data_IF_437366706869
#
_entry.id   IF_437366706869
#
_cell.length_a   1.000
_cell.length_b   1.000
_cell.length_c   1.000
_cell.angle_alpha   90.00
_cell.angle_beta   90.00
_cell.angle_gamma   90.00
#
_symmetry.space_group_name_H-M   'P 1'
#
loop_
_entity.id
_entity.type
_entity.pdbx_description
1 polymer ?
#
# COMPACT_ATOMS: atom_id res chain seq x y z
N UNK A 1 21.92 15.26 26.79
CA UNK A 1 22.10 13.82 27.75
C UNK A 1 22.39 12.59 26.61
N UNK A 2 23.13 11.87 27.05
CA UNK A 2 23.57 11.02 26.26
C UNK A 2 22.37 9.86 25.58
N UNK A 3 21.49 9.69 26.81
CA UNK A 3 20.28 8.73 26.60
C UNK A 3 18.95 9.45 25.39
N UNK A 4 18.85 10.51 25.04
CA UNK A 4 18.08 11.63 24.21
C UNK A 4 18.80 11.29 22.79
N UNK A 5 20.15 11.10 22.89
CA UNK A 5 20.99 10.97 21.44
C UNK A 5 20.54 9.82 20.68
N UNK A 6 20.79 8.77 22.23
CA UNK A 6 21.00 7.02 21.67
C UNK A 6 19.41 6.62 21.07
N UNK A 7 18.49 7.12 21.92
CA UNK A 7 17.17 7.06 21.60
C UNK A 7 16.80 7.34 20.02
N UNK A 8 17.25 8.87 19.45
CA UNK A 8 16.84 9.44 18.48
C UNK A 8 17.77 8.50 17.47
N UNK A 9 18.78 8.08 17.51
CA UNK A 9 19.79 7.13 16.66
C UNK A 9 19.25 5.55 16.05
N UNK A 10 18.03 5.03 17.45
CA UNK A 10 17.49 4.12 17.09
C UNK A 10 16.02 4.09 16.63
N UNK A 11 15.49 4.86 16.25
CA UNK A 11 14.42 5.19 15.63
C UNK A 11 14.00 6.65 14.66
N UNK A 12 13.94 6.29 13.54
CA UNK A 12 13.39 7.69 12.28
C UNK A 12 11.90 8.14 13.37
N UNK A 13 11.19 8.04 14.37
CA UNK A 13 9.93 8.91 14.61
C UNK A 13 10.53 10.46 15.52
N UNK A 14 10.16 10.95 15.52
CA UNK A 14 10.25 12.21 16.30
C UNK A 14 10.39 12.12 17.50
N UNK A 15 11.47 12.31 18.34
CA UNK A 15 11.26 12.45 19.41
C UNK A 15 12.07 13.02 20.20
N UNK A 16 11.92 13.74 21.10
CA UNK A 16 12.53 15.07 22.27
C UNK A 16 13.04 16.46 21.02
N UNK A 17 11.51 16.26 20.32
CA UNK A 17 11.95 18.02 19.45
C UNK A 17 11.94 19.00 20.40
N UNK A 18 11.52 19.03 21.81
CA UNK A 18 11.72 20.65 22.32
C UNK A 18 10.52 21.40 21.84
N UNK A 19 10.21 21.94 23.07
CA UNK A 19 9.22 23.03 23.79
C UNK A 19 9.76 24.41 23.44
N UNK A 20 8.58 25.12 23.24
CA UNK A 20 8.84 26.80 23.68
C UNK A 20 7.07 26.71 24.71
N UNK A 21 7.07 26.89 25.76
CA UNK A 21 5.80 26.52 26.84
C UNK A 21 5.25 24.94 26.09
N UNK A 22 3.94 25.50 26.11
CA UNK A 22 3.12 24.28 25.68
C UNK A 22 3.22 23.82 24.27
N UNK A 23 3.68 24.85 23.13
CA UNK A 23 3.97 24.57 22.11
C UNK A 23 5.18 23.60 21.52
N UNK A 24 5.32 23.44 20.66
CA UNK A 24 6.48 22.62 19.99
C UNK A 24 7.25 23.84 19.73
N UNK A 25 8.50 23.88 19.61
CA UNK A 25 9.30 25.26 18.82
C UNK A 25 9.03 25.43 17.32
N UNK A 26 9.21 26.95 16.89
CA UNK A 26 8.24 27.09 15.59
C UNK A 26 9.22 26.08 14.45
N UNK A 27 10.50 26.27 14.44
CA UNK A 27 11.31 24.89 13.52
C UNK A 27 10.41 23.44 13.51
N UNK A 28 10.41 23.11 14.76
CA UNK A 28 9.85 21.91 14.55
C UNK A 28 8.45 21.84 13.97
N UNK A 29 8.04 22.74 14.33
CA UNK A 29 6.08 23.00 13.83
C UNK A 29 6.14 23.29 12.46
N UNK A 30 7.30 23.78 12.01
CA UNK A 30 7.34 24.31 10.30
C UNK A 30 7.40 22.51 9.57
N UNK A 31 8.23 22.30 10.26
CA UNK A 31 8.83 20.78 9.47
C UNK A 31 7.99 19.78 9.44
N UNK A 32 6.98 19.96 10.46
CA UNK A 32 6.42 19.51 10.63
C UNK A 32 4.94 18.87 9.67
N UNK A 33 4.80 20.15 9.39
CA UNK A 33 3.90 21.13 8.63
C UNK A 33 4.09 20.43 7.29
N UNK A 34 5.15 20.86 7.15
CA UNK A 34 5.91 20.73 5.30
C UNK A 34 5.42 19.44 5.41
N UNK A 35 6.09 18.22 6.30
CA UNK A 35 5.94 16.90 6.30
C UNK A 35 4.09 16.01 6.38
N UNK A 36 3.80 16.66 6.99
CA UNK A 36 1.67 16.95 6.69
C UNK A 36 1.73 17.09 5.28
N UNK A 37 1.92 18.29 5.09
CA UNK A 37 1.82 18.74 3.40
C UNK A 37 2.14 17.19 2.29
N UNK A 38 3.70 16.96 2.28
CA UNK A 38 3.81 15.96 1.91
C UNK A 38 3.17 14.82 1.80
N UNK A 39 2.65 14.18 2.86
CA UNK A 39 1.80 13.15 3.50
C UNK A 39 0.54 13.08 2.61
N UNK A 40 -0.39 14.55 2.45
CA UNK A 40 -1.40 14.54 2.00
C UNK A 40 -1.28 14.36 0.49
N UNK A 41 -0.04 14.47 -0.32
CA UNK A 41 -0.38 14.90 -1.37
C UNK A 41 0.15 13.38 -2.04
N UNK A 42 1.15 12.40 -0.99
CA UNK A 42 1.24 10.98 -1.51
C UNK A 42 -0.19 9.97 -1.10
N UNK A 43 -1.06 10.49 -0.04
CA UNK A 43 -2.60 10.16 0.07
C UNK A 43 -3.38 10.28 -0.82
N UNK A 44 -3.29 11.35 -1.48
CA UNK A 44 -4.29 12.16 -2.90
C UNK A 44 -3.96 11.45 -4.50
N UNK A 45 -2.53 11.38 -4.50
CA UNK A 45 -1.80 10.71 -5.20
C UNK A 45 -2.62 9.21 -6.32
N UNK A 46 -2.50 9.10 -7.38
CA UNK A 46 -3.32 7.97 -8.19
C UNK A 46 -1.98 7.61 -8.86
N UNK A 47 -2.02 6.00 -8.89
CA UNK A 47 -1.02 5.00 -9.53
C UNK A 47 -1.10 4.97 -10.83
N UNK A 48 -0.40 5.80 -11.61
CA UNK A 48 0.17 5.92 -12.99
C UNK A 48 -0.67 4.72 -14.12
N UNK A 49 -1.54 5.08 -14.39
CA UNK A 49 -1.82 4.03 -15.78
C UNK A 49 -0.94 3.32 -16.41
N UNK A 50 0.18 3.80 -16.85
CA UNK A 50 1.66 3.14 -17.82
C UNK A 50 2.15 2.47 -16.53
N UNK A 51 2.59 2.34 -15.01
CA UNK A 51 3.34 1.55 -14.71
C UNK A 51 2.19 -0.18 -14.30
N UNK A 52 1.07 0.39 -14.51
CA UNK A 52 -0.47 -1.14 -14.65
C UNK A 52 -0.19 -1.67 -15.83
N UNK A 53 -0.23 -0.57 -16.66
CA UNK A 53 0.27 -1.50 -18.26
C UNK A 53 1.30 -2.08 -18.80
N UNK A 54 2.61 -2.03 -17.89
CA UNK A 54 3.87 -1.91 -18.13
C UNK A 54 3.55 -3.64 -17.69
N UNK A 55 3.67 -3.64 -16.61
CA UNK A 55 3.02 -4.62 -15.52
C UNK A 55 2.27 -5.77 -15.39
N UNK A 56 1.06 -5.43 -16.86
CA UNK A 56 0.12 -6.14 -17.29
C UNK A 56 -0.90 -6.36 -15.96
N UNK A 57 -1.19 -5.17 -15.51
CA UNK A 57 -2.07 -5.36 -14.56
C UNK A 57 -3.60 -5.14 -14.56
N UNK A 58 -4.60 -6.01 -14.72
CA UNK A 58 -5.96 -5.66 -14.63
C UNK A 58 -6.37 -4.84 -13.49
N UNK A 59 -7.66 -3.69 -13.25
CA UNK A 59 -7.73 -2.88 -12.28
C UNK A 59 -9.02 -3.26 -11.86
N UNK A 60 -8.94 -3.15 -10.67
CA UNK A 60 -10.07 -3.80 -9.72
C UNK A 60 -10.42 -2.61 -8.36
N UNK A 61 -11.53 -2.53 -8.27
CA UNK A 61 -12.17 -1.52 -7.13
C UNK A 61 -12.31 -1.82 -5.68
N UNK A 62 -11.60 -1.28 -4.81
CA UNK A 62 -12.93 -1.53 -3.13
C UNK A 62 -14.18 -0.73 -3.40
N UNK A 63 -15.19 -1.19 -2.08
CA UNK A 63 -16.28 -0.61 -1.97
C UNK A 63 -16.49 0.54 -1.67
N UNK A 64 -15.11 1.31 -1.59
CA UNK A 64 -14.96 2.92 -1.59
C UNK A 64 -15.77 3.64 -2.84
N UNK A 65 -16.41 4.68 -2.42
CA UNK A 65 -16.77 5.72 -3.46
C UNK A 65 -15.41 6.72 -3.95
N UNK A 66 -14.60 6.86 -2.75
CA UNK A 66 -13.76 8.24 -3.18
C UNK A 66 -12.80 8.02 -2.01
N UNK A 67 -12.06 9.22 -1.94
CA UNK A 67 -10.76 9.33 -1.35
C UNK A 67 -11.05 9.78 0.14
N UNK A 68 -12.23 10.41 0.29
CA UNK A 68 -12.39 10.67 1.70
C UNK A 68 -13.20 9.54 2.34
N UNK A 69 -14.13 8.97 1.91
CA UNK A 69 -14.93 7.58 2.14
C UNK A 69 -13.53 7.01 2.55
N UNK A 70 -12.61 6.77 1.88
CA UNK A 70 -11.43 5.90 1.89
C UNK A 70 -10.38 5.87 3.23
N UNK A 71 -10.55 7.28 3.62
CA UNK A 71 -9.93 7.33 4.78
C UNK A 71 -10.89 7.61 6.01
N UNK A 72 -11.90 7.81 5.96
CA UNK A 72 -13.06 7.87 7.28
C UNK A 72 -13.94 6.25 7.13
N UNK A 73 -13.60 5.57 6.51
CA UNK A 73 -14.21 4.30 6.18
C UNK A 73 -13.21 2.76 5.67
N UNK A 74 -12.04 2.77 6.95
CA UNK A 74 -11.33 1.31 6.41
C UNK A 74 -11.97 0.41 6.13
N UNK A 75 -12.97 -0.36 6.63
CA UNK A 75 -13.78 -1.02 6.68
C UNK A 75 -14.17 -1.34 5.48
N UNK A 76 -14.39 -0.63 4.82
CA UNK A 76 -15.13 -0.57 3.24
C UNK A 76 -13.55 -0.73 2.35
N UNK A 77 -12.36 -0.64 2.61
CA UNK A 77 -10.91 -1.06 1.79
C UNK A 77 -10.58 -1.59 1.65
N UNK A 78 -11.21 -2.76 3.09
CA UNK A 78 -11.05 -4.03 2.91
C UNK A 78 -11.83 -5.08 2.36
N UNK A 79 -12.87 -4.51 1.46
CA UNK A 79 -13.63 -5.23 0.57
C UNK A 79 -13.56 -5.19 -0.84
N UNK A 80 -13.66 -6.01 -1.51
CA UNK A 80 -14.01 -5.60 -2.74
C UNK A 80 -15.25 -5.29 -3.59
N UNK A 81 -15.50 -4.71 -4.63
CA UNK A 81 -16.52 -4.39 -5.11
C UNK A 81 -17.22 -5.55 -5.40
N UNK A 82 -18.65 -5.72 -5.75
CA UNK A 82 -19.30 -7.13 -6.24
C UNK A 82 -18.77 -6.94 -7.81
N UNK A 83 -18.33 -6.17 -8.65
CA UNK A 83 -18.21 -6.12 -9.82
C UNK A 83 -16.45 -6.79 -10.07
N UNK A 84 -15.84 -5.87 -8.97
CA UNK A 84 -14.49 -6.38 -8.75
C UNK A 84 -14.43 -8.36 -8.82
N UNK A 85 -15.20 -8.71 -7.50
CA UNK A 85 -15.21 -10.14 -7.12
C UNK A 85 -15.56 -10.78 -8.83
N UNK A 86 -16.31 -10.82 -9.55
CA UNK A 86 -16.86 -11.29 -10.71
C UNK A 86 -16.06 -11.27 -11.60
N UNK A 87 -14.83 -10.23 -11.60
CA UNK A 87 -13.50 -9.90 -12.56
C UNK A 87 -12.42 -10.22 -11.96
N UNK A 88 -12.20 -10.87 -10.78
CA UNK A 88 -11.16 -11.60 -10.09
C UNK A 88 -11.81 -13.41 -10.00
N UNK A 89 -12.94 -13.49 -10.19
CA UNK A 89 -13.41 -14.89 -9.94
C UNK A 89 -13.45 -15.24 -11.82
N UNK A 90 -13.45 -14.81 -12.87
CA UNK A 90 -13.18 -14.93 -14.59
C UNK A 90 -11.91 -14.92 -15.04
N UNK A 91 -10.64 -13.74 -14.20
CA UNK A 91 -9.63 -13.64 -14.66
C UNK A 91 -8.38 -14.48 -14.02
N UNK A 92 -8.39 -14.35 -12.50
CA UNK A 92 -7.55 -15.35 -12.16
C UNK A 92 -7.30 -16.80 -11.81
N UNK A 93 -6.10 -17.35 -11.88
CA UNK A 93 -6.10 -18.60 -11.52
C UNK A 93 -6.96 -19.09 -10.23
N UNK A 94 -7.37 -20.09 -9.64
CA UNK A 94 -7.62 -20.74 -8.87
C UNK A 94 -6.62 -21.18 -7.97
N UNK A 95 -6.48 -21.69 -6.61
CA UNK A 95 -5.69 -22.25 -5.75
C UNK A 95 -4.40 -22.02 -6.36
N UNK A 96 -3.87 -20.85 -6.56
CA UNK A 96 -2.07 -20.74 -6.18
C UNK A 96 -1.37 -21.20 -4.83
N UNK A 97 0.24 -20.77 -5.06
CA UNK A 97 0.56 -21.15 -3.93
C UNK A 97 0.83 -19.63 -3.53
N UNK A 98 0.71 -18.92 -4.16
CA UNK A 98 0.88 -17.64 -3.91
C UNK A 98 0.21 -16.56 -4.70
N UNK A 99 -0.77 -15.79 -4.02
CA UNK A 99 -1.20 -14.65 -5.02
C UNK A 99 -0.84 -13.54 -4.42
N UNK A 100 -0.12 -12.61 -5.37
CA UNK A 100 0.28 -11.36 -5.41
C UNK A 100 -0.80 -9.82 -5.72
N UNK A 101 -1.20 -9.09 -5.05
CA UNK A 101 -2.32 -8.22 -4.96
C UNK A 101 -1.28 -6.65 -4.92
N UNK A 102 -2.08 -5.69 -5.80
CA UNK A 102 -0.78 -4.51 -5.72
C UNK A 102 -1.90 -3.41 -5.25
N UNK A 103 -1.61 -2.52 -4.61
CA UNK A 103 -3.09 -1.90 -3.95
C UNK A 103 -2.33 -0.56 -4.06
N UNK A 104 -2.61 0.61 -3.95
CA UNK A 104 -2.68 2.09 -4.01
C UNK A 104 -1.77 2.69 -2.50
N UNK A 105 -2.77 1.86 -1.66
CA UNK A 105 -2.41 2.13 -0.24
C UNK A 105 -2.83 3.86 -0.06
N UNK A 106 -1.75 4.24 0.80
CA UNK A 106 -1.38 5.58 1.78
C UNK A 106 -0.66 6.74 0.81
N UNK A 107 -0.11 6.39 -0.33
CA UNK A 107 0.90 6.19 -1.18
C UNK A 107 1.00 5.67 -2.41
N UNK A 108 0.43 6.62 -3.25
CA UNK A 108 0.93 6.05 -4.87
C UNK A 108 2.28 5.99 -5.54
N UNK A 109 2.61 7.39 -5.07
CA UNK A 109 4.17 7.41 -5.42
C UNK A 109 5.13 6.39 -5.12
N UNK A 110 4.84 5.37 -3.63
CA UNK A 110 5.94 4.66 -3.25
C UNK A 110 5.48 3.11 -4.09
N UNK A 111 4.05 3.29 -4.93
CA UNK A 111 4.16 1.87 -6.00
C UNK A 111 5.31 2.60 -7.03
N UNK A 112 4.48 3.60 -7.61
CA UNK A 112 5.18 4.26 -8.43
C UNK A 112 6.61 4.02 -9.12
N UNK A 113 7.21 4.28 -7.71
CA UNK A 113 8.55 4.19 -7.81
C UNK A 113 9.44 2.94 -7.43
N UNK A 114 8.73 2.09 -6.98
CA UNK A 114 9.44 0.95 -6.77
C UNK A 114 8.50 -0.25 -7.45
N UNK A 115 7.73 -0.37 -8.04
CA UNK A 115 6.46 -1.77 -7.99
C UNK A 115 7.77 -2.14 -9.48
N UNK A 116 8.56 -1.62 -10.39
CA UNK A 116 8.60 -1.71 -11.30
C UNK A 116 10.58 -2.96 -10.98
N UNK A 117 10.80 -2.32 -9.71
CA UNK A 117 11.90 -3.41 -9.27
C UNK A 117 11.62 -4.12 -8.64
N UNK A 118 11.07 -4.23 -7.61
CA UNK A 118 10.16 -5.28 -6.82
C UNK A 118 9.63 -6.37 -7.12
N UNK A 119 8.27 -6.00 -8.04
CA UNK A 119 7.62 -7.21 -8.46
C UNK A 119 8.11 -8.05 -9.62
N UNK A 120 9.07 -7.54 -10.47
CA UNK A 120 9.38 -8.71 -11.46
C UNK A 120 10.46 -9.62 -10.15
N UNK A 121 11.46 -9.09 -9.34
CA UNK A 121 11.81 -9.50 -8.66
C UNK A 121 11.28 -11.20 -7.99
N UNK A 122 10.58 -10.79 -7.38
CA UNK A 122 9.70 -10.82 -6.20
C UNK A 122 9.14 -12.20 -7.66
N UNK A 123 7.98 -11.92 -8.12
CA UNK A 123 7.19 -12.71 -8.77
C UNK A 123 8.17 -13.95 -9.52
N UNK A 124 9.60 -13.70 -9.90
CA UNK A 124 10.62 -14.66 -10.35
C UNK A 124 11.39 -15.62 -9.27
N UNK A 125 11.67 -14.97 -8.28
CA UNK A 125 12.03 -15.54 -6.98
C UNK A 125 10.92 -17.20 -6.51
N UNK A 126 9.53 -16.30 -6.51
CA UNK A 126 8.85 -17.37 -6.30
C UNK A 126 8.33 -18.94 -7.42
N UNK A 127 8.86 -17.83 -8.84
CA UNK A 127 8.78 -19.13 -9.50
C UNK A 127 9.74 -20.18 -9.86
N UNK A 128 11.38 -19.70 -9.44
CA UNK A 128 12.35 -20.25 -8.93
C UNK A 128 12.31 -21.12 -8.04
N UNK A 129 11.55 -20.80 -6.89
CA UNK A 129 11.16 -21.92 -6.03
C UNK A 129 10.16 -23.00 -5.94
N UNK A 130 9.75 -22.84 -7.40
CA UNK A 130 8.80 -24.03 -7.92
C UNK A 130 7.18 -23.56 -7.35
N UNK A 131 7.28 -22.15 -6.92
CA UNK A 131 5.66 -21.80 -6.54
C UNK A 131 5.08 -21.38 -7.52
N UNK A 132 3.10 -21.85 -7.89
CA UNK A 132 2.68 -21.25 -8.84
C UNK A 132 2.39 -20.09 -8.34
N UNK A 133 2.50 -18.91 -8.96
CA UNK A 133 1.98 -17.38 -8.74
C UNK A 133 0.44 -17.30 -9.12
N UNK A 134 0.07 -16.86 -8.53
CA UNK A 134 -1.20 -16.38 -9.27
C UNK A 134 -1.27 -14.78 -10.38
N UNK A 135 -2.65 -15.33 -10.98
CA UNK A 135 -2.72 -13.53 -11.88
C UNK A 135 -2.47 -12.33 -10.91
N UNK A 136 -1.83 -11.66 -11.46
CA UNK A 136 -1.24 -9.97 -10.56
C UNK A 136 -2.50 -8.95 -11.13
N UNK A 137 -2.91 -8.51 -9.99
CA UNK A 137 -3.94 -7.51 -10.56
C UNK A 137 -3.62 -6.47 -9.09
N UNK A 138 -4.66 -4.89 -10.05
CA UNK A 138 -4.19 -3.69 -8.96
C UNK A 138 -5.43 -3.33 -8.37
N UNK A 139 -5.96 -2.79 -7.06
CA UNK A 139 -6.50 -3.07 -6.41
C UNK A 139 -6.87 -1.21 -5.86
N UNK A 140 -7.76 -0.61 -6.78
CA UNK A 140 -7.79 0.99 -6.52
C UNK A 140 -8.52 0.89 -5.10
N UNK A 141 -8.00 2.01 -3.70
CA UNK A 141 -8.64 2.59 -2.53
C UNK A 141 -7.78 1.55 -1.93
N UNK A 142 -7.20 0.40 -1.60
CA UNK A 142 -6.71 -0.74 -0.88
C UNK A 142 -6.53 -0.29 0.25
N UNK A 143 -6.79 -1.10 1.01
CA UNK A 143 -6.38 -1.36 2.45
C UNK A 143 -5.62 -2.59 2.67
N UNK A 144 -4.67 -2.52 3.50
CA UNK A 144 -3.91 -4.34 3.76
C UNK A 144 -4.82 -5.32 4.11
N UNK A 145 -5.99 -5.46 4.58
CA UNK A 145 -7.24 -6.53 4.92
C UNK A 145 -7.57 -6.93 3.76
N UNK A 146 -7.20 -6.27 2.45
CA UNK A 146 -8.07 -6.70 1.65
C UNK A 146 -7.92 -8.03 1.18
N UNK A 147 -6.61 -8.35 1.21
CA UNK A 147 -5.86 -9.66 1.27
C UNK A 147 -6.78 -10.62 1.31
N UNK A 148 -7.61 -10.77 2.61
CA UNK A 148 -8.80 -11.74 3.03
C UNK A 148 -9.78 -11.97 2.39
N UNK A 149 -10.48 -10.76 1.86
CA UNK A 149 -11.18 -11.26 0.78
C UNK A 149 -11.05 -11.47 -0.69
N UNK A 150 -9.71 -11.30 -0.69
CA UNK A 150 -9.49 -11.53 -2.18
C UNK A 150 -9.72 -13.09 -1.82
N UNK A 151 -9.02 -13.67 -0.90
CA UNK A 151 -8.41 -14.92 -0.96
C UNK A 151 -9.62 -16.05 -0.31
N UNK A 152 -10.47 -15.44 -0.29
CA UNK A 152 -11.76 -16.28 -0.13
C UNK A 152 -12.35 -16.22 -1.18
N UNK A 153 -11.89 -15.57 -2.66
CA UNK A 153 -11.91 -15.73 -4.11
C UNK A 153 -11.04 -16.54 -4.91
N UNK A 154 -10.10 -16.25 -4.65
CA UNK A 154 -8.72 -16.90 -5.16
C UNK A 154 -8.16 -18.40 -4.70
N UNK A 155 -8.41 -18.81 -3.06
CA UNK A 155 -7.92 -19.70 -2.56
C UNK A 155 -6.76 -20.01 -2.59
N UNK A 156 -5.71 -19.21 -2.54
CA UNK A 156 -4.30 -19.08 -2.46
C UNK A 156 -3.70 -19.62 -1.16
N UNK A 157 -2.70 -20.49 -0.95
CA UNK A 157 -2.31 -21.14 0.05
C UNK A 157 -1.41 -19.52 0.63
N UNK A 158 -1.05 -18.66 0.11
CA UNK A 158 -0.42 -17.23 1.01
C UNK A 158 -0.75 -16.20 -0.04
N UNK A 159 -1.34 -15.21 0.69
CA UNK A 159 -1.26 -14.01 -0.50
C UNK A 159 -0.72 -12.53 -0.03
N UNK A 160 -0.30 -12.30 -0.89
CA UNK A 160 0.95 -11.23 -0.58
C UNK A 160 0.49 -9.55 -0.88
N UNK A 161 0.33 -8.57 -0.09
CA UNK A 161 -0.11 -7.40 -0.77
C UNK A 161 1.08 -6.27 -0.64
N UNK A 162 0.96 -5.68 -1.78
CA UNK A 162 2.00 -4.77 -1.88
C UNK A 162 1.86 -4.16 -2.00
N UNK A 163 1.33 -2.85 -0.99
CA UNK A 163 0.35 -1.68 -0.82
C UNK A 163 1.27 -0.65 -0.64
N UNK A 164 0.93 0.69 -1.20
CA UNK A 164 2.00 1.76 -1.06
C UNK A 164 1.72 2.26 0.69
N UNK A 165 3.05 2.50 1.29
CA UNK A 165 2.44 3.06 2.45
C UNK A 165 3.62 4.10 2.82
N UNK A 166 3.16 5.26 3.30
CA UNK A 166 4.16 5.97 3.43
C UNK A 166 5.33 5.57 5.08
N UNK A 167 6.58 5.54 3.75
CA UNK A 167 7.65 5.21 4.67
C UNK A 167 8.21 5.87 4.31
N UNK A 168 8.97 6.66 5.92
CA UNK A 168 10.18 7.77 6.20
C UNK A 168 11.56 6.89 6.05
#
# INVERSE_FOLDING_TARGET
>A
PDGLKNLRAATNARIGIGRAGPRPRTASALLFQGDHGVTQDAIYGVVSQEIRDEMGLFTVATQVGDREEYLLRPDLGRRLSDEARKEIEEKCIKNPDVQICIGDGLSAAAIDNNLREIYPVLAQGLKDAGLTVGTPFFIENARVGIMNDVNTIVKAKTTIAKNGATSR
#
